data_IF_857352685982
#
_entry.id   IF_857352685982
#
_cell.length_a   1.000
_cell.length_b   1.000
_cell.length_c   1.000
_cell.angle_alpha   90.00
_cell.angle_beta   90.00
_cell.angle_gamma   90.00
#
_symmetry.space_group_name_H-M   'P 1'
#
loop_
_entity.id
_entity.type
_entity.pdbx_description
1 polymer ?
#
# COMPACT_ATOMS: atom_id res chain seq x y z
N UNK A 1 38.94 -0.87 26.01
CA UNK A 1 38.76 0.18 26.19
C UNK A 1 37.52 -0.02 25.25
N UNK A 2 36.53 0.67 25.32
CA UNK A 2 35.14 0.80 24.94
C UNK A 2 35.01 1.63 23.94
N UNK A 3 35.70 1.47 22.72
CA UNK A 3 35.06 2.75 21.39
C UNK A 3 33.62 2.81 21.48
N UNK A 4 33.11 3.54 21.92
CA UNK A 4 31.88 4.42 22.09
C UNK A 4 32.05 4.60 20.53
N UNK A 5 31.78 3.78 19.58
CA UNK A 5 31.96 4.70 18.07
C UNK A 5 30.83 5.90 17.95
N UNK A 6 31.43 7.00 17.85
CA UNK A 6 30.67 8.40 17.80
C UNK A 6 29.40 8.13 16.68
N UNK A 7 28.83 8.64 16.99
CA UNK A 7 27.13 8.80 16.40
C UNK A 7 28.04 9.24 15.33
N UNK A 8 27.78 9.21 13.98
CA UNK A 8 27.75 10.15 12.48
C UNK A 8 26.93 11.12 12.95
N UNK A 9 27.64 12.35 12.39
CA UNK A 9 26.75 14.00 12.47
C UNK A 9 25.68 13.38 11.80
N UNK A 10 25.31 13.01 10.58
CA UNK A 10 24.18 12.80 10.17
C UNK A 10 23.01 12.30 10.98
N UNK A 11 23.37 11.51 11.38
CA UNK A 11 22.31 10.34 12.01
C UNK A 11 21.58 11.32 13.17
N UNK A 12 22.44 12.06 13.77
CA UNK A 12 22.15 12.79 15.01
C UNK A 12 21.36 14.37 14.27
N UNK A 13 22.30 14.81 13.40
CA UNK A 13 21.33 15.67 12.22
C UNK A 13 19.85 15.19 12.25
N UNK A 14 19.58 14.24 11.58
CA UNK A 14 18.28 13.77 11.55
C UNK A 14 17.74 13.55 12.19
N UNK A 15 18.07 12.48 13.53
CA UNK A 15 17.11 12.46 14.89
C UNK A 15 16.74 13.94 15.66
N UNK A 16 17.32 15.08 15.08
CA UNK A 16 17.08 16.23 16.15
C UNK A 16 16.29 17.20 15.05
N UNK A 17 16.10 16.59 14.17
CA UNK A 17 14.86 16.98 13.33
C UNK A 17 13.45 16.09 13.57
N UNK A 18 13.37 15.05 14.72
CA UNK A 18 12.37 14.26 14.99
C UNK A 18 11.01 14.81 15.18
N UNK A 19 10.15 15.10 13.92
CA UNK A 19 8.62 15.07 14.35
C UNK A 19 7.69 14.26 14.85
N UNK A 20 7.37 13.72 16.37
CA UNK A 20 6.52 12.98 16.73
C UNK A 20 5.14 12.73 15.70
N UNK A 21 4.76 14.10 15.73
CA UNK A 21 2.95 14.14 15.02
C UNK A 21 3.28 13.77 13.82
N UNK A 22 4.48 13.67 13.21
CA UNK A 22 4.04 13.05 11.92
C UNK A 22 4.30 11.60 11.98
N UNK A 23 4.69 10.99 13.01
CA UNK A 23 5.28 9.06 13.14
C UNK A 23 4.44 8.41 13.73
N UNK A 24 3.72 7.69 13.28
CA UNK A 24 3.30 6.77 13.58
C UNK A 24 3.91 5.15 14.00
N UNK A 25 4.27 4.92 15.11
CA UNK A 25 4.65 3.18 15.53
C UNK A 25 3.18 2.55 16.21
N UNK A 26 3.12 1.22 14.96
CA UNK A 26 1.87 0.92 15.21
C UNK A 26 1.85 -0.21 16.58
N UNK A 27 2.92 -0.01 17.40
CA UNK A 27 2.93 -1.29 19.09
C UNK A 27 3.31 0.44 19.88
N UNK A 28 3.56 1.58 19.66
CA UNK A 28 3.36 2.67 20.54
C UNK A 28 4.92 2.71 20.40
N UNK A 29 5.61 1.92 19.66
CA UNK A 29 7.26 1.92 19.91
C UNK A 29 7.88 1.20 18.90
N UNK A 30 8.94 2.27 17.96
CA UNK A 30 9.95 1.51 16.98
C UNK A 30 11.24 1.10 17.14
N UNK A 31 11.98 0.29 16.46
CA UNK A 31 13.12 0.11 16.25
C UNK A 31 13.56 -0.22 14.72
N UNK A 32 14.45 1.51 14.44
CA UNK A 32 14.99 2.04 12.96
C UNK A 32 16.22 1.58 13.14
N UNK A 33 17.02 0.49 12.34
CA UNK A 33 18.64 0.14 12.39
C UNK A 33 18.77 0.80 11.08
N UNK A 34 19.87 2.20 11.21
CA UNK A 34 20.21 2.86 10.13
C UNK A 34 22.07 2.06 10.26
N UNK A 35 21.85 2.12 8.60
CA UNK A 35 23.30 1.18 7.98
C UNK A 35 23.98 2.23 7.12
N UNK A 36 25.50 2.47 7.52
CA UNK A 36 26.06 2.71 6.56
C UNK A 36 27.43 2.19 6.50
N UNK A 37 28.08 2.53 5.32
CA UNK A 37 29.33 1.30 5.01
C UNK A 37 30.00 -0.09 6.16
N UNK A 38 28.90 -0.31 6.49
CA UNK A 38 29.23 -1.54 7.16
C UNK A 38 28.56 -1.25 8.90
N UNK A 39 28.78 -0.35 9.16
CA UNK A 39 28.51 0.13 10.22
C UNK A 39 26.84 0.50 10.40
N UNK A 40 26.60 0.39 11.68
CA UNK A 40 25.37 0.54 12.09
C UNK A 40 24.74 0.98 13.84
N UNK A 41 23.72 1.53 13.40
CA UNK A 41 22.86 2.44 14.51
C UNK A 41 21.27 2.05 14.81
N UNK A 42 21.03 1.72 16.21
CA UNK A 42 20.07 1.12 16.18
C UNK A 42 18.99 2.89 16.77
N UNK A 43 17.79 3.54 16.06
CA UNK A 43 17.01 4.72 16.75
C UNK A 43 15.88 4.25 17.20
N UNK A 44 15.85 4.23 18.62
CA UNK A 44 14.38 3.61 19.72
C UNK A 44 13.40 4.90 19.32
N UNK A 45 12.27 4.63 18.96
CA UNK A 45 11.03 5.72 19.42
C UNK A 45 10.24 4.92 19.98
N UNK A 46 9.42 6.22 21.28
CA UNK A 46 8.80 5.30 22.08
C UNK A 46 7.77 7.00 22.00
N UNK A 47 6.53 7.14 21.61
CA UNK A 47 5.81 8.21 21.61
C UNK A 47 6.72 9.45 21.20
N UNK A 48 6.78 10.27 21.52
CA UNK A 48 7.73 11.51 21.09
C UNK A 48 8.93 11.60 21.68
N UNK A 49 9.36 10.29 22.10
CA UNK A 49 10.75 10.14 22.65
C UNK A 49 11.62 9.44 21.39
N UNK A 50 12.90 10.01 21.18
CA UNK A 50 13.62 9.29 20.29
C UNK A 50 15.15 9.89 20.35
N UNK A 51 15.81 8.12 20.43
CA UNK A 51 17.22 7.70 20.88
C UNK A 51 18.19 7.14 19.93
N UNK A 52 19.14 6.89 19.56
CA UNK A 52 20.15 6.70 19.07
C UNK A 52 20.90 6.06 19.97
N UNK A 53 21.21 4.37 20.17
CA UNK A 53 21.86 3.41 20.45
C UNK A 53 22.73 2.66 19.60
N UNK A 54 23.88 2.23 19.84
CA UNK A 54 24.54 0.49 20.10
C UNK A 54 23.37 0.00 19.16
N UNK A 55 23.57 -0.90 17.95
CA UNK A 55 22.77 -2.35 17.64
C UNK A 55 22.96 -2.99 18.33
N UNK A 56 21.28 -3.53 18.80
CA UNK A 56 21.36 -4.52 19.56
C UNK A 56 20.91 -5.76 18.93
N UNK A 57 21.21 -6.88 19.44
CA UNK A 57 20.94 -8.30 18.60
C UNK A 57 19.31 -8.31 18.47
N UNK A 58 19.12 -9.41 17.48
CA UNK A 58 17.66 -9.39 16.92
C UNK A 58 17.26 -8.54 16.24
N UNK A 59 15.96 -8.80 15.47
CA UNK A 59 16.30 -7.69 13.82
C UNK A 59 15.07 -6.48 14.70
N UNK A 60 15.36 -5.65 14.14
CA UNK A 60 15.05 -4.03 13.68
C UNK A 60 13.36 -4.29 13.09
N UNK A 61 12.75 -3.28 13.86
CA UNK A 61 11.42 -3.31 13.05
C UNK A 61 11.45 -2.93 11.57
N UNK A 62 12.43 -2.30 11.53
CA UNK A 62 13.09 -1.74 9.85
C UNK A 62 14.58 -1.76 9.64
N UNK A 63 15.28 -1.92 9.06
CA UNK A 63 16.20 -2.10 8.49
C UNK A 63 16.38 -0.44 7.19
N UNK A 64 17.11 0.45 7.19
CA UNK A 64 17.38 1.31 6.42
C UNK A 64 18.94 1.54 6.17
N UNK A 65 19.17 1.24 5.04
CA UNK A 65 20.80 0.52 4.43
C UNK A 65 20.72 1.83 3.24
N UNK A 66 22.29 2.88 3.20
CA UNK A 66 22.50 3.29 2.34
C UNK A 66 24.14 3.69 2.29
N UNK A 67 24.72 4.07 1.67
CA UNK A 67 25.92 4.97 2.08
C UNK A 67 26.22 6.50 2.51
N UNK A 68 27.05 6.42 3.28
CA UNK A 68 27.11 7.62 4.23
C UNK A 68 26.43 8.84 3.19
N UNK A 69 27.49 9.05 2.19
CA UNK A 69 27.01 10.28 0.93
C UNK A 69 25.28 10.36 0.61
N UNK A 70 24.50 8.91 0.69
CA UNK A 70 23.16 9.12 0.00
C UNK A 70 22.43 10.19 1.90
N UNK A 71 22.80 9.26 3.38
CA UNK A 71 22.53 10.15 4.16
C UNK A 71 22.44 11.17 4.61
N UNK A 72 24.10 11.60 3.86
CA UNK A 72 24.39 13.01 4.02
C UNK A 72 23.20 13.89 2.74
N UNK A 73 22.74 13.69 1.86
CA UNK A 73 21.95 14.11 1.28
C UNK A 73 20.89 14.31 1.99
N UNK A 74 20.29 13.08 2.44
CA UNK A 74 19.05 13.30 2.75
C UNK A 74 18.92 14.20 3.67
N UNK A 75 19.65 14.42 4.63
CA UNK A 75 19.35 15.76 5.73
C UNK A 75 19.69 17.12 4.82
N UNK A 76 20.16 17.12 4.04
CA UNK A 76 20.13 18.46 2.90
C UNK A 76 18.88 18.60 1.96
N UNK A 77 18.18 17.70 0.99
CA UNK A 77 17.55 17.40 0.70
C UNK A 77 16.07 16.53 1.25
N UNK A 78 15.31 16.67 1.78
CA UNK A 78 13.51 16.04 2.55
C UNK A 78 13.36 15.43 1.10
N UNK A 79 13.31 15.85 0.15
CA UNK A 79 12.94 14.67 -1.19
C UNK A 79 13.70 13.88 -2.06
N UNK A 80 15.00 13.49 -1.44
CA UNK A 80 16.19 12.73 -1.81
C UNK A 80 15.70 11.47 -1.74
N UNK A 81 15.16 11.50 -0.84
CA UNK A 81 14.63 10.02 0.09
C UNK A 81 14.11 8.69 -0.70
N UNK A 82 12.83 9.18 -1.26
CA UNK A 82 12.00 8.79 -2.88
C UNK A 82 13.29 8.33 -4.12
N UNK A 83 13.47 8.97 -4.00
CA UNK A 83 14.62 9.12 -5.09
C UNK A 83 15.32 8.00 -5.53
N UNK A 84 16.07 8.07 -4.07
CA UNK A 84 17.26 7.33 -3.56
C UNK A 84 16.97 5.98 -3.63
N UNK A 85 15.59 5.76 -2.68
CA UNK A 85 15.35 4.56 -2.91
C UNK A 85 14.16 3.75 -4.32
N UNK A 86 13.62 4.86 -5.14
CA UNK A 86 13.54 4.34 -6.11
C UNK A 86 14.54 3.74 -7.23
N UNK A 87 15.58 4.78 -6.75
CA UNK A 87 17.20 4.03 -7.40
C UNK A 87 17.70 3.54 -7.14
N UNK A 88 17.77 2.27 -5.97
CA UNK A 88 17.97 1.22 -5.52
C UNK A 88 19.15 1.44 -4.11
N UNK A 89 19.21 3.20 -4.42
CA UNK A 89 20.30 3.56 -3.41
C UNK A 89 20.60 3.86 -1.80
N UNK A 90 18.81 3.94 -1.93
CA UNK A 90 18.29 3.52 -0.52
C UNK A 90 17.91 2.39 0.12
N UNK A 91 18.24 1.12 0.59
CA UNK A 91 17.49 -0.19 0.71
C UNK A 91 16.50 0.05 1.81
N UNK A 92 15.35 -0.35 1.89
CA UNK A 92 14.97 -0.83 3.37
C UNK A 92 14.33 -2.48 3.27
N UNK A 93 13.86 -2.70 4.41
CA UNK A 93 13.64 -4.36 4.84
C UNK A 93 12.70 -3.98 6.19
N UNK A 94 11.85 -4.52 6.13
CA UNK A 94 11.16 -4.85 7.24
C UNK A 94 9.84 -4.24 7.06
N UNK A 95 9.48 -3.56 8.12
CA UNK A 95 8.21 -2.69 8.10
C UNK A 95 8.09 -1.34 7.18
N UNK A 96 8.11 -1.51 6.44
CA UNK A 96 7.91 0.14 5.71
C UNK A 96 7.31 1.26 6.09
N UNK A 97 6.21 0.77 6.76
CA UNK A 97 5.38 1.76 7.21
C UNK A 97 6.53 2.83 8.01
N UNK A 98 6.91 1.80 9.06
CA UNK A 98 8.12 2.63 9.95
C UNK A 98 9.25 3.05 9.34
N UNK A 99 9.39 2.56 8.45
CA UNK A 99 11.25 3.23 7.95
C UNK A 99 10.45 4.79 7.04
N UNK A 100 9.37 4.64 6.89
CA UNK A 100 9.06 5.76 5.83
C UNK A 100 8.52 7.06 6.14
N UNK A 101 7.86 6.63 7.43
CA UNK A 101 7.66 7.28 8.25
C UNK A 101 8.42 7.96 9.47
N UNK A 102 9.91 7.06 9.75
CA UNK A 102 10.87 7.84 10.26
C UNK A 102 11.74 8.57 9.20
N UNK A 103 11.99 8.30 7.54
CA UNK A 103 12.21 9.10 6.89
C UNK A 103 11.40 10.47 6.66
N UNK A 104 10.31 10.74 6.66
CA UNK A 104 9.55 11.58 6.78
C UNK A 104 9.20 12.50 7.93
N UNK A 105 9.65 11.76 9.27
CA UNK A 105 9.33 12.17 10.64
C UNK A 105 10.81 13.02 10.63
N UNK A 106 11.57 12.75 9.91
CA UNK A 106 13.17 13.33 10.20
C UNK A 106 13.23 14.44 8.88
N UNK A 107 12.77 14.13 8.13
CA UNK A 107 12.83 15.34 6.68
C UNK A 107 13.30 16.84 6.74
N UNK A 108 12.29 17.39 8.24
CA UNK A 108 12.60 18.65 8.35
C UNK A 108 11.49 19.73 7.32
N UNK A 109 11.00 18.86 6.26
CA UNK A 109 10.21 19.08 5.34
C UNK A 109 8.70 20.30 6.02
N UNK A 110 7.90 20.80 5.61
CA UNK A 110 7.16 21.71 5.81
C UNK A 110 5.47 20.55 5.95
N UNK A 111 4.91 20.58 7.48
CA UNK A 111 3.90 19.79 7.59
C UNK A 111 2.83 19.18 6.10
N UNK A 112 2.64 20.15 5.86
CA UNK A 112 1.83 19.81 4.54
C UNK A 112 2.31 19.07 3.38
N UNK A 113 3.80 19.32 3.04
CA UNK A 113 4.74 18.25 2.21
C UNK A 113 5.14 17.38 2.64
N UNK A 114 5.07 16.70 4.17
CA UNK A 114 5.30 15.61 4.23
C UNK A 114 4.49 14.56 3.98
N UNK A 115 4.91 13.36 4.44
CA UNK A 115 4.17 12.15 4.18
C UNK A 115 4.02 12.11 6.12
N UNK A 116 2.78 11.87 6.18
CA UNK A 116 1.85 11.31 7.38
C UNK A 116 1.59 10.16 7.66
N UNK A 117 1.39 9.31 8.70
CA UNK A 117 1.16 7.99 9.09
C UNK A 117 0.03 8.07 9.95
N UNK A 118 -1.13 7.97 10.12
CA UNK A 118 -1.90 7.76 11.16
C UNK A 118 -2.72 6.56 11.29
N UNK A 119 -3.65 6.78 12.05
CA UNK A 119 -4.82 5.13 12.04
C UNK A 119 -6.59 5.93 12.18
N UNK A 120 -7.37 5.76 11.44
CA UNK A 120 -8.81 6.07 11.87
C UNK A 120 -9.49 4.89 11.04
N UNK A 121 -10.60 4.51 11.99
CA UNK A 121 -11.74 3.70 12.17
C UNK A 121 -10.94 2.06 11.96
N UNK A 122 -9.83 1.98 12.96
CA UNK A 122 -9.51 0.52 12.58
C UNK A 122 -8.05 0.44 11.30
N UNK A 123 -8.55 1.61 10.69
CA UNK A 123 -7.67 1.10 8.84
C UNK A 123 -6.08 1.98 9.82
N UNK A 124 -5.24 1.31 9.09
CA UNK A 124 -3.94 2.41 9.05
C UNK A 124 -3.87 3.18 8.17
N UNK A 125 -3.18 4.48 7.73
CA UNK A 125 -2.85 4.96 6.57
C UNK A 125 -1.86 5.89 6.31
N UNK A 126 -1.24 6.15 4.93
CA UNK A 126 -0.99 7.38 4.61
C UNK A 126 -1.27 8.30 4.32
N UNK A 127 -1.04 9.29 4.31
CA UNK A 127 -0.75 10.81 3.25
C UNK A 127 -0.49 11.79 3.15
N UNK A 128 -0.36 13.07 2.21
CA UNK A 128 0.32 14.21 1.98
C UNK A 128 -0.86 14.62 0.81
N UNK A 129 -0.14 16.07 1.47
CA UNK A 129 -0.78 17.38 0.44
C UNK A 129 -1.90 17.89 1.38
N UNK A 130 -2.90 18.34 0.45
CA UNK A 130 -4.32 19.15 1.05
C UNK A 130 -5.06 19.20 -0.29
N UNK A 131 -6.21 19.88 -0.38
CA UNK A 131 -7.44 20.06 -1.61
C UNK A 131 -8.10 18.91 -1.19
N UNK A 132 -8.68 18.97 -2.79
CA UNK A 132 -9.38 17.61 -3.00
C UNK A 132 -8.88 16.06 -2.24
N UNK A 133 -9.56 14.91 -2.01
CA UNK A 133 -9.60 14.15 -1.24
C UNK A 133 -9.36 12.73 -2.05
N UNK A 134 -8.56 12.33 -2.42
CA UNK A 134 -8.01 11.29 -3.31
C UNK A 134 -7.67 9.93 -2.06
N UNK A 135 -8.72 9.30 -2.53
CA UNK A 135 -8.26 7.83 -1.37
C UNK A 135 -8.07 6.30 -2.06
N UNK A 136 -6.97 6.10 -1.55
CA UNK A 136 -6.22 4.74 -2.57
C UNK A 136 -6.21 3.92 -1.84
N UNK A 137 -6.45 2.67 -2.34
CA UNK A 137 -6.97 1.02 -2.14
C UNK A 137 -6.19 -0.05 -2.89
N UNK A 138 -5.27 -0.94 -1.86
CA UNK A 138 -4.26 -1.49 -2.45
C UNK A 138 -5.16 -3.10 -2.68
N UNK A 139 -4.53 -3.64 -3.64
CA UNK A 139 -5.31 -5.15 -3.95
C UNK A 139 -4.74 -6.34 -2.90
N UNK A 140 -4.66 -7.36 -3.23
CA UNK A 140 -5.25 -9.04 -2.34
C UNK A 140 -3.51 -8.63 -1.80
N UNK A 141 -3.31 -8.91 -0.37
CA UNK A 141 -2.06 -8.86 0.07
C UNK A 141 -0.95 -7.90 -0.50
N UNK A 142 -1.78 -7.25 -0.80
CA UNK A 142 -0.90 -5.52 -0.50
C UNK A 142 -0.53 -4.87 0.43
N UNK A 143 -0.60 -3.40 0.46
CA UNK A 143 -1.05 -2.29 2.13
C UNK A 143 -0.43 -0.92 1.14
N UNK A 144 -0.79 -0.36 2.08
CA UNK A 144 -0.92 1.11 1.31
C UNK A 144 0.70 1.34 0.93
N UNK A 145 1.63 1.43 1.20
CA UNK A 145 2.83 1.54 0.78
C UNK A 145 2.79 0.98 -0.97
N UNK A 146 2.18 0.61 -1.44
CA UNK A 146 1.69 0.33 -2.31
C UNK A 146 1.66 1.74 -3.67
N UNK A 147 1.05 2.72 -2.75
CA UNK A 147 1.03 3.58 -3.52
C UNK A 147 1.81 4.48 -2.92
N UNK A 148 2.48 4.18 -2.79
CA UNK A 148 3.90 5.72 -2.00
C UNK A 148 3.94 6.61 -3.16
N UNK A 149 4.33 5.93 -4.68
CA UNK A 149 5.15 7.06 -5.37
C UNK A 149 3.80 8.08 -5.48
N UNK A 150 2.38 7.29 -5.72
CA UNK A 150 1.18 7.69 -6.17
C UNK A 150 0.82 8.90 -5.32
N UNK A 151 1.03 8.79 -3.70
CA UNK A 151 0.31 9.57 -2.95
C UNK A 151 1.26 10.85 -2.84
N UNK A 152 2.89 10.82 -3.21
CA UNK A 152 3.61 11.49 -3.28
C UNK A 152 3.19 12.73 -4.45
N UNK A 153 3.04 12.11 -5.73
CA UNK A 153 2.97 12.89 -7.34
C UNK A 153 1.48 13.44 -7.13
N UNK A 154 0.73 12.21 -6.48
CA UNK A 154 -0.89 13.46 -6.14
C UNK A 154 -1.11 14.20 -5.08
N UNK A 155 -0.82 14.22 -4.48
CA UNK A 155 -0.35 15.36 -3.39
C UNK A 155 0.44 16.81 -4.27
N UNK A 156 1.62 16.36 -4.99
CA UNK A 156 1.56 17.43 -5.80
C UNK A 156 1.15 17.93 -6.95
N UNK A 157 0.67 17.27 -6.98
CA UNK A 157 -1.01 17.80 -8.02
C UNK A 157 -1.63 18.88 -7.61
N UNK A 158 -1.69 19.07 -5.82
CA UNK A 158 -2.69 19.64 -5.32
C UNK A 158 -3.71 19.11 -4.45
N UNK A 159 -4.37 17.94 -4.42
CA UNK A 159 -4.94 16.81 -3.99
C UNK A 159 -4.42 16.42 -1.98
N UNK A 160 -5.35 15.86 -1.34
CA UNK A 160 -4.98 15.14 -0.41
C UNK A 160 -4.88 14.01 -0.27
N UNK A 161 -4.18 13.59 -1.15
CA UNK A 161 -3.95 12.09 -1.33
C UNK A 161 -3.71 11.03 -0.15
N UNK A 162 -4.57 10.09 -0.32
CA UNK A 162 -5.05 9.54 1.07
C UNK A 162 -4.89 8.02 0.52
N UNK A 163 -3.55 7.00 1.19
CA UNK A 163 -3.61 6.04 0.95
C UNK A 163 -4.09 4.66 2.42
N UNK A 164 -4.81 3.64 1.82
CA UNK A 164 -4.99 3.28 3.37
C UNK A 164 -4.69 1.78 3.18
N UNK A 165 -4.60 1.28 4.29
CA UNK A 165 -4.54 -0.35 4.82
C UNK A 165 -6.09 -1.10 4.81
N UNK A 166 -6.40 -1.52 4.06
CA UNK A 166 -7.37 -2.37 3.93
C UNK A 166 -7.84 -3.23 5.15
N UNK A 167 -8.54 -3.53 5.97
CA UNK A 167 -9.29 -4.65 7.02
C UNK A 167 -8.61 -6.05 6.62
N UNK A 168 -7.59 -6.46 8.01
CA UNK A 168 -6.99 -7.59 7.25
C UNK A 168 -5.70 -7.44 6.96
N UNK A 169 -5.65 -6.43 6.53
CA UNK A 169 -3.87 -6.33 5.68
C UNK A 169 -3.42 -5.22 6.54
N UNK A 170 -1.56 -5.26 6.02
CA UNK A 170 -0.55 -3.97 6.52
C UNK A 170 -0.54 -4.22 8.11
N UNK A 171 -1.14 -2.73 8.75
CA UNK A 171 -1.09 -2.80 9.76
C UNK A 171 -2.47 -2.20 10.53
N UNK A 172 -3.59 -2.08 9.75
CA UNK A 172 -4.97 -2.41 10.16
C UNK A 172 -5.44 -3.78 10.64
N UNK A 173 -6.61 -2.89 11.27
CA UNK A 173 -6.91 -4.22 12.45
C UNK A 173 -7.17 -5.55 11.49
N UNK A 174 -7.63 -6.63 12.22
CA UNK A 174 -7.43 -8.02 11.97
C UNK A 174 -8.41 -8.70 12.28
N UNK A 175 -9.70 -8.70 12.06
CA UNK A 175 -10.83 -9.21 12.84
C UNK A 175 -11.09 -10.84 12.36
N UNK A 176 -11.16 -11.29 13.83
CA UNK A 176 -11.38 -12.77 13.35
C UNK A 176 -12.66 -13.22 12.44
N UNK A 177 -13.38 -13.93 11.89
CA UNK A 177 -14.80 -14.13 11.46
C UNK A 177 -15.31 -13.27 10.33
N UNK A 178 -14.60 -11.67 10.31
CA UNK A 178 -15.00 -10.72 9.17
C UNK A 178 -15.06 -11.58 8.10
N UNK A 179 -16.42 -11.02 6.90
CA UNK A 179 -15.98 -11.41 5.54
C UNK A 179 -15.40 -11.71 4.84
N UNK A 180 -14.62 -10.04 4.58
CA UNK A 180 -13.52 -10.04 3.61
C UNK A 180 -14.02 -9.82 2.25
N UNK A 181 -15.21 -9.64 2.16
CA UNK A 181 -15.89 -9.24 0.96
C UNK A 181 -15.54 -8.00 0.06
N UNK A 182 -15.76 -7.72 -0.88
CA UNK A 182 -15.95 -6.56 -1.52
C UNK A 182 -17.34 -5.64 -0.58
N UNK A 183 -18.46 -5.64 -0.13
CA UNK A 183 -19.29 -5.00 0.58
C UNK A 183 -18.61 -4.80 2.13
N UNK A 184 -17.92 -5.76 2.89
CA UNK A 184 -17.38 -5.24 3.92
C UNK A 184 -16.41 -4.25 3.64
N UNK A 185 -15.33 -4.45 2.76
CA UNK A 185 -14.27 -3.41 2.64
C UNK A 185 -14.56 -2.25 2.50
N UNK A 186 -15.95 -2.15 1.28
CA UNK A 186 -16.36 -0.76 1.64
C UNK A 186 -16.69 0.18 2.40
N UNK A 187 -17.67 -0.73 3.23
CA UNK A 187 -18.03 -0.63 4.23
C UNK A 187 -16.94 0.57 5.26
N UNK A 188 -16.15 -0.57 5.45
CA UNK A 188 -15.05 0.06 6.71
C UNK A 188 -14.00 1.31 5.50
N UNK A 189 -14.03 1.19 4.23
CA UNK A 189 -13.48 2.76 4.08
C UNK A 189 -14.72 3.56 3.89
N UNK A 190 -15.86 3.88 4.08
CA UNK A 190 -16.95 4.20 4.44
C UNK A 190 -16.78 5.16 6.09
N UNK A 191 -16.54 4.34 6.89
CA UNK A 191 -16.22 4.15 7.87
C UNK A 191 -15.38 5.20 8.51
N UNK A 192 -13.75 4.54 7.49
CA UNK A 192 -12.58 5.91 7.49
C UNK A 192 -12.60 6.96 7.18
N UNK A 193 -13.50 7.35 6.40
CA UNK A 193 -14.22 8.27 5.41
C UNK A 193 -14.63 9.69 6.85
N UNK A 194 -15.74 8.77 6.97
CA UNK A 194 -16.25 9.30 8.31
C UNK A 194 -16.07 9.76 9.73
N UNK A 195 -14.81 8.93 9.91
CA UNK A 195 -13.85 9.19 10.69
C UNK A 195 -12.72 9.83 10.61
N UNK A 196 -12.31 10.72 9.47
CA UNK A 196 -11.76 11.52 9.09
C UNK A 196 -12.47 12.67 8.81
N UNK A 197 -14.18 12.79 8.84
CA UNK A 197 -14.52 14.09 8.27
C UNK A 197 -14.65 14.43 7.04
N UNK A 198 -14.27 12.94 5.46
CA UNK A 198 -14.35 13.42 4.50
C UNK A 198 -15.72 13.25 4.22
N UNK A 199 -16.18 13.59 3.52
CA UNK A 199 -18.50 13.89 2.54
C UNK A 199 -17.60 13.09 1.65
N UNK A 200 -17.16 13.26 0.61
CA UNK A 200 -16.89 12.93 -0.49
C UNK A 200 -15.19 12.41 -1.10
N UNK A 201 -14.72 11.21 -1.83
CA UNK A 201 -13.58 11.20 -2.29
C UNK A 201 -13.40 10.65 -3.68
N UNK A 202 -12.42 11.35 -4.70
CA UNK A 202 -11.70 10.63 -6.01
C UNK A 202 -11.21 9.10 -4.99
N UNK A 203 -11.30 7.68 -5.63
CA UNK A 203 -11.21 6.72 -5.46
C UNK A 203 -9.92 6.38 -6.27
N UNK A 204 -8.80 5.51 -5.76
CA UNK A 204 -8.34 4.73 -7.08
C UNK A 204 -7.88 3.26 -6.71
N UNK A 205 -8.49 2.32 -7.13
CA UNK A 205 -8.45 0.70 -6.53
C UNK A 205 -7.24 0.37 -7.31
N UNK A 206 -6.43 -0.71 -6.84
CA UNK A 206 -5.85 -1.91 -7.68
C UNK A 206 -6.07 -3.02 -7.52
N UNK A 207 -6.82 -3.76 -8.22
CA UNK A 207 -7.09 -5.41 -8.18
C UNK A 207 -8.50 -5.46 -7.39
N UNK A 208 -8.07 -5.85 -5.85
CA UNK A 208 -9.41 -6.05 -5.18
C UNK A 208 -9.51 -4.60 -4.56
N UNK A 209 -8.82 -3.74 -4.54
CA UNK A 209 -9.01 -2.58 -3.84
C UNK A 209 -9.82 -1.72 -5.08
N UNK A 210 -9.67 -2.15 -6.49
CA UNK A 210 -10.48 -1.54 -7.58
C UNK A 210 -12.05 -2.24 -7.34
N UNK A 211 -11.74 -3.57 -7.04
CA UNK A 211 -13.94 -3.83 -6.43
C UNK A 211 -13.74 -3.57 -5.67
N UNK A 212 -13.80 -3.07 -4.33
CA UNK A 212 -13.86 -2.43 -3.44
C UNK A 212 -14.36 -0.92 -3.90
N UNK A 213 -13.43 -0.21 -4.69
CA UNK A 213 -13.95 0.79 -4.82
C UNK A 213 -15.07 0.97 -6.23
N UNK A 214 -15.33 -0.20 -7.03
CA UNK A 214 -16.65 -0.26 -7.67
C UNK A 214 -17.95 -0.32 -6.80
N UNK A 215 -17.38 -1.15 -5.52
CA UNK A 215 -18.87 -1.44 -4.85
C UNK A 215 -19.08 0.18 -4.28
N UNK A 216 -18.05 0.78 -3.97
CA UNK A 216 -18.60 1.97 -2.86
C UNK A 216 -18.86 2.58 -4.03
N UNK A 217 -18.64 3.16 -5.53
CA UNK A 217 -19.38 3.72 -6.09
C UNK A 217 -20.72 3.57 -6.44
N UNK A 218 -21.08 2.09 -6.28
CA UNK A 218 -22.61 1.37 -6.44
C UNK A 218 -23.44 1.38 -5.09
N UNK A 219 -22.94 1.42 -4.28
CA UNK A 219 -23.69 1.03 -2.57
C UNK A 219 -23.14 2.56 -2.12
N UNK A 220 -22.60 3.52 -2.29
CA UNK A 220 -22.57 4.68 -1.13
C UNK A 220 -22.34 6.00 -3.17
N UNK A 221 -23.18 6.04 -3.98
CA UNK A 221 -22.60 6.96 -4.76
C UNK A 221 -22.25 8.44 -4.12
N UNK A 222 -22.87 8.68 -3.25
CA UNK A 222 -22.55 10.25 -2.67
C UNK A 222 -20.99 10.44 -2.05
N UNK A 223 -20.60 9.43 -1.70
CA UNK A 223 -19.36 9.35 -1.33
C UNK A 223 -18.34 9.22 -2.25
N UNK A 224 -18.44 8.32 -3.50
CA UNK A 224 -17.49 8.43 -4.84
C UNK A 224 -17.58 10.01 -5.55
N UNK A 225 -16.59 10.20 -5.74
CA UNK A 225 -16.67 11.36 -6.92
C UNK A 225 -16.04 10.37 -7.99
N UNK A 226 -15.08 10.93 -8.47
CA UNK A 226 -14.23 9.89 -9.86
C UNK A 226 -13.63 8.57 -9.22
N UNK A 227 -13.66 7.48 -10.01
CA UNK A 227 -13.25 5.89 -10.15
C UNK A 227 -12.40 5.93 -10.98
N UNK A 228 -10.91 5.83 -10.33
CA UNK A 228 -9.95 5.20 -11.14
C UNK A 228 -9.18 3.42 -10.96
N UNK A 229 -9.47 2.85 -12.02
CA UNK A 229 -8.97 1.17 -11.56
C UNK A 229 -8.40 0.54 -12.45
N UNK A 230 -7.39 0.02 -11.67
CA UNK A 230 -5.82 0.05 -11.87
C UNK A 230 -6.22 -1.80 -11.50
N UNK A 231 -5.80 -2.24 -12.87
CA UNK A 231 -6.02 -3.54 -12.97
C UNK A 231 -7.14 -4.38 -12.17
N UNK A 232 -8.63 -3.67 -12.16
CA UNK A 232 -9.70 -4.02 -11.41
C UNK A 232 -9.85 -5.43 -11.46
N UNK A 233 -10.29 -6.16 -10.35
CA UNK A 233 -10.46 -7.68 -9.84
C UNK A 233 -12.28 -7.22 -10.23
N UNK A 234 -12.36 -8.12 -11.13
CA UNK A 234 -13.56 -8.22 -11.83
C UNK A 234 -14.35 -9.94 -11.73
N UNK A 235 -15.70 -10.45 -11.80
CA UNK A 235 -15.71 -11.57 -11.61
C UNK A 235 -15.36 -12.47 -12.64
N UNK A 236 -15.04 -13.70 -13.05
CA UNK A 236 -15.00 -14.64 -14.49
C UNK A 236 -16.60 -14.69 -14.87
N UNK A 237 -16.56 -14.53 -15.98
CA UNK A 237 -18.01 -15.00 -16.42
C UNK A 237 -17.42 -16.75 -17.08
N UNK A 238 -16.81 -17.54 -16.95
CA UNK A 238 -16.38 -18.61 -17.03
C UNK A 238 -15.00 -19.21 -16.10
N UNK A 239 -15.50 -19.44 -14.95
CA UNK A 239 -14.60 -20.08 -14.08
C UNK A 239 -13.62 -20.82 -14.43
N UNK A 240 -12.19 -21.00 -14.40
CA UNK A 240 -11.67 -21.84 -14.27
C UNK A 240 -11.70 -23.31 -13.46
N UNK A 241 -11.24 -24.48 -14.08
CA UNK A 241 -11.59 -25.71 -13.88
C UNK A 241 -11.03 -26.20 -12.04
N UNK A 242 -10.02 -25.38 -11.66
CA UNK A 242 -9.21 -25.25 -10.36
C UNK A 242 -10.02 -24.14 -9.23
N UNK A 243 -11.13 -23.79 -9.97
CA UNK A 243 -11.58 -22.42 -9.29
C UNK A 243 -12.73 -23.59 -8.16
N UNK A 244 -13.35 -24.78 -8.61
CA UNK A 244 -13.88 -25.79 -8.08
C UNK A 244 -13.28 -26.23 -6.74
N UNK A 245 -12.40 -26.01 -6.70
CA UNK A 245 -11.63 -26.07 -5.41
C UNK A 245 -11.40 -25.23 -3.69
N UNK A 246 -12.16 -23.62 -4.37
CA UNK A 246 -11.84 -22.53 -3.42
C UNK A 246 -12.95 -22.92 -2.37
N UNK A 247 -13.76 -23.48 -2.82
CA UNK A 247 -14.61 -24.01 -1.48
C UNK A 247 -14.14 -24.51 -0.18
N UNK A 248 -12.89 -24.99 -0.72
CA UNK A 248 -12.16 -25.86 0.44
C UNK A 248 -10.96 -24.78 1.26
N UNK A 249 -11.12 -24.05 0.44
CA UNK A 249 -10.02 -22.92 1.01
C UNK A 249 -10.73 -21.96 2.31
N UNK A 250 -10.62 -22.90 3.38
CA UNK A 250 -11.63 -22.13 4.65
C UNK A 250 -10.17 -21.26 5.07
N UNK A 251 -10.95 -19.91 5.70
CA UNK A 251 -9.62 -18.59 6.13
C UNK A 251 -9.43 -19.66 7.42
N UNK A 252 -10.48 -20.22 8.14
CA UNK A 252 -9.00 -20.87 9.63
C UNK A 252 -7.90 -21.91 9.65
N UNK A 253 -8.10 -22.19 8.32
CA UNK A 253 -6.89 -22.98 7.42
C UNK A 253 -5.40 -21.88 8.00
N UNK A 254 -5.69 -20.57 7.68
CA UNK A 254 -5.01 -19.90 7.75
C UNK A 254 -3.99 -19.44 9.09
N UNK A 255 -5.09 -19.86 10.35
CA UNK A 255 -4.58 -19.60 11.32
C UNK A 255 -3.38 -20.88 11.81
N UNK A 256 -3.72 -21.75 11.87
CA UNK A 256 -2.98 -23.45 12.18
C UNK A 256 -1.76 -23.76 10.72
N UNK A 257 -2.04 -22.90 9.66
CA UNK A 257 -0.98 -23.30 8.43
C UNK A 257 0.25 -23.00 8.88
N UNK A 258 1.27 -23.74 8.59
CA UNK A 258 2.70 -22.56 8.61
C UNK A 258 3.11 -22.63 7.24
N UNK A 259 3.31 -21.25 7.88
CA UNK A 259 3.79 -19.95 6.95
C UNK A 259 5.52 -19.79 6.83
N UNK A 260 6.64 -20.39 6.57
CA UNK A 260 7.67 -20.30 6.78
C UNK A 260 8.42 -19.46 5.63
N UNK A 261 8.66 -18.17 5.94
CA UNK A 261 9.20 -17.01 4.78
C UNK A 261 9.74 -17.35 3.75
N UNK A 262 10.79 -17.89 3.99
CA UNK A 262 11.76 -18.43 2.74
C UNK A 262 10.57 -19.12 1.71
N UNK A 263 9.23 -19.64 2.04
CA UNK A 263 8.64 -20.40 1.31
C UNK A 263 7.53 -19.38 0.62
N UNK A 264 7.37 -18.75 1.64
CA UNK A 264 6.14 -17.44 1.64
C UNK A 264 6.87 -16.42 0.08
N UNK A 265 7.95 -16.01 1.09
CA UNK A 265 8.99 -15.18 -0.48
C UNK A 265 9.41 -15.52 -1.73
N UNK A 266 9.56 -17.20 -1.47
CA UNK A 266 9.57 -17.71 -3.04
C UNK A 266 8.67 -17.97 -3.73
N UNK A 267 7.57 -17.74 -3.59
CA UNK A 267 5.98 -17.83 -4.02
C UNK A 267 5.91 -16.47 -5.02
N UNK A 268 5.79 -15.37 -4.03
CA UNK A 268 5.68 -14.22 -4.13
C UNK A 268 6.37 -13.77 -5.22
N UNK A 269 7.70 -13.84 -5.02
CA UNK A 269 8.79 -13.66 -6.12
C UNK A 269 8.34 -14.42 -7.77
N UNK A 270 7.66 -15.20 -7.55
CA UNK A 270 7.42 -16.45 -8.88
C UNK A 270 6.03 -15.06 -9.50
N UNK A 271 5.36 -14.56 -8.63
CA UNK A 271 4.00 -14.28 -9.07
C UNK A 271 4.14 -12.57 -9.07
N UNK A 272 5.19 -12.13 -8.66
CA UNK A 272 5.15 -10.55 -8.95
C UNK A 272 6.56 -10.81 -9.95
N UNK A 273 6.12 -10.86 -11.54
CA UNK A 273 7.52 -10.79 -12.15
C UNK A 273 8.08 -9.04 -12.31
N UNK A 274 9.46 -8.83 -11.94
CA UNK A 274 9.82 -7.36 -12.58
C UNK A 274 9.79 -6.20 -12.27
N UNK A 275 9.48 -6.48 -10.77
CA UNK A 275 9.67 -4.90 -9.86
C UNK A 275 11.60 -4.42 -9.93
N UNK A 276 11.93 -4.43 -10.71
CA UNK A 276 13.69 -3.60 -10.82
C UNK A 276 13.68 -2.59 -9.60
N UNK A 277 14.57 -3.18 -8.44
CA UNK A 277 14.66 -1.61 -7.34
C UNK A 277 14.35 -1.84 -6.57
N UNK A 278 14.13 -1.10 -5.44
CA UNK A 278 14.09 -0.88 -3.81
C UNK A 278 12.49 -1.32 -3.48
N UNK A 279 11.12 -1.05 -4.61
CA UNK A 279 10.09 -1.23 -4.54
C UNK A 279 9.68 -2.89 -4.27
N UNK A 280 10.11 -3.07 -5.09
CA UNK A 280 9.94 -5.24 -5.18
C UNK A 280 10.51 -5.86 -3.85
N UNK A 281 11.75 -5.89 -3.48
CA UNK A 281 12.27 -5.95 -2.48
C UNK A 281 11.10 -5.25 -1.39
N UNK A 282 11.19 -4.37 -0.73
CA UNK A 282 10.59 -3.47 0.08
C UNK A 282 8.87 -4.19 -0.08
N UNK A 283 8.79 -4.29 -0.99
CA UNK A 283 6.72 -4.47 -1.33
C UNK A 283 6.47 -6.23 -0.91
N UNK A 284 7.67 -7.06 -0.97
CA UNK A 284 7.97 -8.18 -1.00
C UNK A 284 7.76 -8.51 0.79
N UNK A 285 8.56 -7.73 1.19
CA UNK A 285 8.47 -7.69 2.74
C UNK A 285 7.23 -7.41 3.36
N UNK A 286 6.51 -6.28 3.15
CA UNK A 286 5.22 -5.84 3.11
C UNK A 286 4.00 -6.75 3.25
N UNK A 287 4.21 -7.92 2.15
CA UNK A 287 3.68 -8.76 1.76
C UNK A 287 3.69 -9.95 2.89
N UNK A 288 4.88 -10.33 2.73
CA UNK A 288 5.29 -11.17 3.98
C UNK A 288 5.30 -10.91 5.33
N UNK A 289 5.36 -10.15 5.64
CA UNK A 289 5.46 -9.48 7.13
C UNK A 289 3.69 -9.63 7.45
N UNK A 290 2.72 -9.24 6.79
CA UNK A 290 1.46 -9.47 7.11
C UNK A 290 0.88 -11.17 7.02
N UNK A 291 1.45 -11.91 5.90
CA UNK A 291 0.87 -12.80 5.92
C UNK A 291 1.40 -13.63 6.44
N UNK A 292 3.05 -13.87 7.19
CA UNK A 292 2.92 -14.63 7.71
C UNK A 292 2.75 -14.23 9.57
N UNK A 293 1.62 -14.00 9.86
CA UNK A 293 0.58 -13.59 11.07
C UNK A 293 -0.45 -14.89 10.51
N UNK A 294 -0.47 -15.68 11.43
CA UNK A 294 -1.77 -16.47 11.79
C UNK A 294 -3.28 -15.22 11.04
N UNK A 295 -3.79 -14.36 11.68
CA UNK A 295 -4.50 -13.64 11.31
C UNK A 295 -4.30 -12.97 9.94
N UNK A 296 -3.19 -12.50 9.24
CA UNK A 296 -3.16 -12.00 8.08
C UNK A 296 -3.65 -12.96 7.27
N UNK A 297 -2.99 -14.38 7.30
CA UNK A 297 -3.09 -15.12 6.51
C UNK A 297 -4.53 -15.56 6.37
N UNK A 298 -5.39 -15.87 7.53
CA UNK A 298 -7.05 -16.28 7.77
C UNK A 298 -7.37 -14.90 6.73
N UNK A 299 -7.33 -13.53 7.09
CA UNK A 299 -7.57 -12.61 6.11
C UNK A 299 -7.66 -12.40 4.72
N UNK A 300 -6.01 -12.62 4.39
CA UNK A 300 -5.69 -12.88 2.46
C UNK A 300 -7.04 -14.31 2.59
N UNK A 301 -7.05 -15.23 3.26
CA UNK A 301 -7.81 -16.40 2.67
C UNK A 301 -9.11 -16.02 2.26
N UNK A 302 -10.00 -15.60 3.30
CA UNK A 302 -11.33 -14.80 3.63
C UNK A 302 -11.09 -13.93 2.01
N UNK A 303 -10.99 -13.45 1.71
CA UNK A 303 -10.92 -12.19 0.94
C UNK A 303 -10.53 -12.85 -0.18
N UNK A 304 -9.59 -13.79 -0.90
CA UNK A 304 -8.96 -14.43 -1.80
C UNK A 304 -10.41 -15.09 -1.92
N UNK A 305 -10.98 -15.72 -1.18
CA UNK A 305 -12.34 -16.68 -1.71
C UNK A 305 -13.01 -16.12 -1.70
N UNK A 306 -13.71 -14.81 -1.26
CA UNK A 306 -14.73 -14.02 -1.59
C UNK A 306 -14.58 -13.73 -3.24
N UNK A 307 -13.25 -12.96 -3.32
CA UNK A 307 -13.30 -12.76 -4.99
C UNK A 307 -13.65 -13.90 -5.79
N UNK A 308 -12.81 -14.55 -5.53
CA UNK A 308 -12.99 -15.68 -6.91
C UNK A 308 -14.59 -16.53 -6.72
N UNK A 309 -14.99 -16.38 -5.54
CA UNK A 309 -16.37 -17.49 -5.54
C UNK A 309 -17.15 -16.35 -5.60
N UNK A 310 -17.27 -15.12 -6.03
CA UNK A 310 -18.45 -13.64 -6.54
C UNK A 310 -19.38 -14.10 -7.51
N UNK A 311 -20.46 -14.15 -7.99
CA UNK A 311 -21.35 -14.37 -8.35
C UNK A 311 -21.20 -13.38 -9.91
N UNK A 312 -21.08 -14.30 -11.04
CA UNK A 312 -20.67 -12.90 -12.33
C UNK A 312 -21.65 -12.37 -12.94
N UNK A 313 -22.71 -12.88 -12.78
CA UNK A 313 -24.36 -12.54 -13.27
C UNK A 313 -24.69 -11.13 -12.76
N UNK A 314 -24.99 -11.25 -11.33
CA UNK A 314 -25.28 -10.45 -10.40
C UNK A 314 -24.00 -8.94 -10.21
N UNK A 315 -22.54 -9.23 -10.18
CA UNK A 315 -22.37 -8.41 -10.32
C UNK A 315 -22.17 -7.28 -11.98
N UNK A 316 -22.06 -7.96 -13.17
CA UNK A 316 -22.27 -7.30 -14.20
C UNK A 316 -23.40 -6.75 -14.63
N UNK A 317 -24.60 -7.37 -13.73
CA UNK A 317 -25.97 -6.32 -13.94
C UNK A 317 -25.73 -5.09 -13.33
N UNK A 318 -24.90 -5.42 -12.47
CA UNK A 318 -25.28 -4.28 -11.05
C UNK A 318 -24.35 -3.20 -11.57
N UNK A 319 -22.92 -3.49 -12.49
CA UNK A 319 -21.66 -2.56 -12.92
C UNK A 319 -22.46 -1.75 -13.64
N UNK A 320 -23.60 -1.91 -14.79
CA UNK A 320 -24.10 -1.36 -15.31
C UNK A 320 -25.14 -0.14 -15.06
N UNK A 321 -25.45 -0.36 -13.33
CA UNK A 321 -25.78 1.02 -12.70
C UNK A 321 -24.68 1.87 -12.06
N UNK A 322 -23.39 1.57 -12.48
CA UNK A 322 -22.28 2.59 -11.84
C UNK A 322 -22.57 4.01 -12.42
N UNK A 323 -22.89 5.12 -11.84
CA UNK A 323 -23.07 6.26 -12.63
C UNK A 323 -22.31 7.36 -11.27
N UNK A 324 -21.38 7.00 -12.41
CA UNK A 324 -19.56 7.81 -11.79
C UNK A 324 -18.76 7.76 -12.90
N UNK A 325 -17.96 8.79 -13.12
CA UNK A 325 -16.61 9.07 -14.11
C UNK A 325 -15.77 7.41 -13.48
N UNK A 326 -15.73 6.74 -14.65
CA UNK A 326 -14.95 5.79 -14.40
C UNK A 326 -13.57 5.64 -15.09
N UNK A 327 -12.17 5.56 -14.73
CA UNK A 327 -11.43 5.21 -15.61
C UNK A 327 -10.80 3.60 -15.26
N UNK A 328 -10.39 2.87 -16.45
CA UNK A 328 -9.89 1.63 -16.19
C UNK A 328 -8.51 1.73 -16.64
N UNK A 329 -7.88 1.22 -16.09
CA UNK A 329 -5.83 1.13 -16.22
C UNK A 329 -5.96 -0.48 -16.10
N UNK A 330 -5.35 -1.03 -17.60
CA UNK A 330 -4.92 -2.08 -17.82
C UNK A 330 -3.38 -2.68 -17.99
N UNK A 331 -2.76 -3.57 -17.83
CA UNK A 331 -1.30 -3.47 -17.73
C UNK A 331 -1.82 -4.91 -19.09
N UNK A 332 -0.77 -4.54 -19.97
CA UNK A 332 -0.68 -5.22 -21.07
C UNK A 332 -0.02 -6.66 -21.04
N UNK A 333 0.42 -6.87 -19.92
CA UNK A 333 1.13 -8.12 -19.48
C UNK A 333 0.42 -8.66 -18.16
N UNK A 334 -0.55 -8.26 -17.72
CA UNK A 334 -1.48 -8.71 -16.52
C UNK A 334 -1.85 -9.73 -17.24
N UNK A 335 -1.29 -11.40 -16.35
CA UNK A 335 -1.84 -12.57 -16.23
C UNK A 335 -3.22 -12.86 -15.42
N UNK A 336 -3.58 -12.10 -14.15
CA UNK A 336 -4.33 -12.20 -13.42
C UNK A 336 -5.60 -11.76 -13.63
N UNK A 337 -5.47 -10.61 -14.63
CA UNK A 337 -6.71 -9.73 -14.86
C UNK A 337 -6.09 -9.14 -16.22
N UNK A 338 -6.46 -10.01 -17.74
CA UNK A 338 -6.14 -9.81 -18.56
C UNK A 338 -6.46 -8.47 -19.45
N UNK A 339 -6.35 -7.89 -20.28
CA UNK A 339 -6.97 -6.70 -20.99
C UNK A 339 -8.71 -7.47 -21.69
N UNK A 340 -8.43 -8.81 -22.15
CA UNK A 340 -9.66 -9.81 -22.01
C UNK A 340 -10.87 -9.48 -21.67
N UNK A 341 -10.98 -8.21 -20.23
CA UNK A 341 -12.24 -8.00 -19.73
C UNK A 341 -12.33 -6.55 -20.48
N UNK A 342 -11.64 -5.95 -21.48
CA UNK A 342 -12.21 -4.89 -21.62
C UNK A 342 -12.87 -4.71 -22.47
N UNK A 343 -13.85 -5.56 -23.34
CA UNK A 343 -15.08 -5.48 -24.19
C UNK A 343 -16.26 -5.77 -23.47
N UNK A 344 -15.93 -6.63 -22.06
CA UNK A 344 -17.04 -6.68 -20.96
C UNK A 344 -17.17 -5.25 -20.25
N UNK A 345 -15.70 -4.93 -19.82
CA UNK A 345 -16.23 -3.45 -19.29
C UNK A 345 -17.19 -2.51 -20.56
N UNK A 346 -16.79 -2.42 -21.48
CA UNK A 346 -17.10 -1.26 -22.12
C UNK A 346 -18.79 -1.96 -22.32
N UNK A 347 -19.27 -3.30 -22.64
CA UNK A 347 -20.42 -3.18 -22.90
C UNK A 347 -21.00 -3.02 -21.58
N UNK A 348 -21.02 -3.36 -20.68
CA UNK A 348 -21.37 -2.84 -18.95
C UNK A 348 -21.34 -1.63 -18.81
N UNK A 349 -20.32 -0.71 -19.14
CA UNK A 349 -19.72 0.77 -18.53
C UNK A 349 -19.63 1.35 -20.03
N UNK A 350 -20.68 1.84 -21.27
CA UNK A 350 -19.89 2.34 -22.13
C UNK A 350 -19.09 3.56 -22.34
N UNK A 351 -19.33 4.70 -21.60
CA UNK A 351 -18.40 5.89 -21.14
C UNK A 351 -17.61 6.16 -19.95
N UNK A 352 -16.36 4.27 -19.88
CA UNK A 352 -16.16 4.71 -18.87
C UNK A 352 -14.83 4.47 -19.84
N UNK A 353 -13.27 4.97 -18.93
CA UNK A 353 -12.20 5.19 -19.79
C UNK A 353 -11.54 4.24 -19.84
N UNK A 354 -10.85 4.15 -21.09
CA UNK A 354 -9.79 2.89 -20.88
C UNK A 354 -8.43 3.33 -21.37
N UNK A 355 -7.30 3.19 -20.07
CA UNK A 355 -5.92 3.05 -20.65
C UNK A 355 -5.39 1.74 -20.55
N UNK A 356 -4.47 1.27 -21.74
CA UNK A 356 -3.07 0.39 -21.55
C UNK A 356 -2.20 0.91 -21.33
N UNK A 357 -1.32 -0.36 -19.93
CA UNK A 357 0.24 0.08 -19.65
C UNK A 357 0.91 -1.20 -20.13
N UNK A 358 2.28 -0.65 -20.29
CA UNK A 358 3.06 -1.84 -21.27
C UNK A 358 3.49 -2.53 -19.70
N UNK A 359 2.45 -3.20 -18.57
CA UNK A 359 2.86 -3.72 -17.37
C UNK A 359 2.09 -4.86 -17.09
N UNK A 360 2.93 -5.72 -16.11
CA UNK A 360 1.81 -6.80 -15.28
C UNK A 360 0.21 -6.29 -14.30
N UNK A 361 0.61 -6.53 -13.28
CA UNK A 361 -0.84 -6.43 -12.46
C UNK A 361 -0.94 -5.48 -11.61
N UNK A 362 0.34 -4.42 -11.72
CA UNK A 362 0.63 -3.72 -10.40
C UNK A 362 1.18 -2.08 -10.93
N UNK A 363 0.31 -2.06 -11.94
CA UNK A 363 0.57 0.01 -12.77
C UNK A 363 1.72 0.68 -11.94
N UNK A 364 0.81 0.83 -10.99
CA UNK A 364 1.20 2.37 -9.70
C UNK A 364 2.75 1.47 -9.53
N UNK A 365 3.02 0.37 -8.98
CA UNK A 365 4.67 0.01 -8.81
C UNK A 365 5.43 -0.53 -10.07
N UNK A 366 5.06 -1.06 -11.09
CA UNK A 366 5.68 -1.72 -12.48
C UNK A 366 6.02 -0.22 -13.30
N UNK A 367 5.03 0.69 -13.36
CA UNK A 367 5.37 2.01 -14.21
C UNK A 367 4.46 3.24 -13.33
N UNK A 368 4.99 3.27 -12.67
CA UNK A 368 4.27 4.41 -11.20
C UNK A 368 4.30 5.85 -12.30
N UNK A 369 5.42 6.54 -12.98
CA UNK A 369 5.31 7.65 -14.41
C UNK A 369 4.00 7.63 -15.35
N UNK A 370 4.11 6.62 -15.42
CA UNK A 370 2.77 6.33 -16.90
C UNK A 370 1.20 6.41 -16.04
N UNK A 371 1.04 5.78 -15.15
CA UNK A 371 0.30 5.75 -13.86
C UNK A 371 -0.37 7.13 -13.84
N UNK A 372 0.85 7.57 -12.65
CA UNK A 372 0.69 9.11 -12.19
C UNK A 372 0.38 10.03 -13.21
N UNK A 373 0.70 9.98 -14.68
CA UNK A 373 0.39 10.93 -15.38
C UNK A 373 -1.24 10.76 -15.91
N UNK A 374 -1.52 9.17 -16.14
CA UNK A 374 -2.88 9.16 -16.27
C UNK A 374 -4.14 10.07 -15.51
N UNK A 375 -3.39 9.26 -14.20
CA UNK A 375 -4.46 9.49 -13.13
C UNK A 375 -4.81 11.17 -12.74
N UNK A 376 -3.25 11.88 -12.84
CA UNK A 376 -3.60 13.46 -12.81
C UNK A 376 -4.32 13.93 -14.28
N UNK A 377 -4.34 13.25 -15.08
CA UNK A 377 -5.35 14.25 -16.78
C UNK A 377 -6.51 13.50 -16.04
N UNK A 378 -7.10 12.33 -15.11
CA UNK A 378 -8.36 11.67 -14.95
C UNK A 378 -8.81 12.66 -13.67
N UNK A 379 -8.14 12.97 -12.91
CA UNK A 379 -8.65 13.59 -11.50
C UNK A 379 -8.79 14.92 -11.98
N UNK A 380 -7.94 15.47 -12.87
CA UNK A 380 -8.46 17.21 -13.51
C UNK A 380 -9.80 16.97 -14.28
#
# INVERSE_FOLDING_TARGET
MDTEALTPPFLDALVARFDPDGFDAPDGSARVRVRWNGDARDVSIRGKSVRIRPPRDGRADTLIEADERVWRQLVEDAGAGLQAFGRGKLRMRGNLHVGVGFLSATSGAPAERRLRFGRAAGLAYMEAGAGDPVVMIHGLGGTKASFLPTVVAIASAGYHAIAIDQPGFGDSHKPLFAAYDAPYMARAAIEFLDAREIDSAHLVGNSLGGRVTVEIGLTYPDRARKLALLACSLPWKRRPPWARYLPFLRPELGLIQPAPRTVVEGIVRRSIPGGGGGWAAAGLDEFVRAYCTPRGRAAFYAAARHIMLERSEEFWERLGALDRDALFVWGRQDALIPPAFVPHVRAALPAAQHVELNCGHVPQIERPADTEAVLKRFLA
#
